data_IF_389631384339
#
_entry.id   IF_389631384339
#
_cell.length_a   1.000
_cell.length_b   1.000
_cell.length_c   1.000
_cell.angle_alpha   90.00
_cell.angle_beta   90.00
_cell.angle_gamma   90.00
#
_symmetry.space_group_name_H-M   'P 1'
#
loop_
_entity.id
_entity.type
_entity.pdbx_description
1 polymer ?
#
# COMPACT_ATOMS: atom_id res chain seq x y z
N UNK A 1 6.73 -25.93 2.62
CA UNK A 1 6.12 -27.21 2.11
C UNK A 1 4.56 -26.46 2.07
N UNK A 2 3.91 -26.68 0.77
CA UNK A 2 2.65 -26.61 0.66
C UNK A 2 1.52 -27.47 1.56
N UNK A 3 0.80 -27.31 1.65
CA UNK A 3 -0.45 -28.01 2.86
C UNK A 3 -0.85 -29.07 2.23
N UNK A 4 -1.12 -28.85 0.61
CA UNK A 4 -2.00 -29.68 -0.53
C UNK A 4 -0.73 -30.62 -1.37
N UNK A 5 0.45 -30.90 -0.32
CA UNK A 5 1.65 -31.75 -1.48
C UNK A 5 1.06 -33.06 -0.26
N UNK A 6 1.91 -34.13 -1.51
CA UNK A 6 1.92 -35.61 -0.96
C UNK A 6 2.57 -35.78 0.23
N UNK A 7 4.06 -34.76 0.29
CA UNK A 7 4.95 -35.00 1.41
C UNK A 7 4.27 -34.15 2.73
N UNK A 8 3.13 -33.18 2.63
CA UNK A 8 2.41 -32.70 3.35
C UNK A 8 1.83 -33.89 4.62
N UNK A 9 1.01 -34.37 3.50
CA UNK A 9 -0.22 -35.08 3.86
C UNK A 9 0.55 -36.76 4.92
N UNK A 10 1.84 -36.89 4.47
CA UNK A 10 2.51 -38.00 5.58
C UNK A 10 3.21 -37.20 6.21
N UNK A 11 3.72 -36.16 6.51
CA UNK A 11 3.99 -34.90 7.83
C UNK A 11 3.07 -35.14 8.59
N UNK A 12 1.18 -34.83 8.19
CA UNK A 12 -0.08 -34.62 8.95
C UNK A 12 -0.19 -35.96 9.76
N UNK A 13 0.04 -37.06 8.59
CA UNK A 13 -0.32 -38.44 9.26
C UNK A 13 0.40 -38.80 10.25
N UNK A 14 1.71 -38.22 9.74
CA UNK A 14 2.58 -38.27 11.60
C UNK A 14 2.43 -38.21 12.63
N UNK A 15 1.68 -37.16 12.87
CA UNK A 15 1.30 -36.37 13.71
C UNK A 15 2.30 -35.39 14.70
N UNK A 16 3.34 -35.35 13.81
CA UNK A 16 4.74 -34.31 14.37
C UNK A 16 4.89 -33.15 13.52
N UNK A 17 3.77 -31.99 13.57
CA UNK A 17 4.25 -31.35 12.64
C UNK A 17 3.71 -29.77 12.77
N UNK A 18 4.46 -28.62 12.73
CA UNK A 18 4.14 -27.60 13.23
C UNK A 18 3.20 -26.29 11.86
N UNK A 19 2.24 -26.53 11.74
CA UNK A 19 1.37 -25.38 11.05
C UNK A 19 1.13 -24.15 11.22
N UNK A 20 1.49 -23.41 9.97
CA UNK A 20 1.76 -22.10 10.14
C UNK A 20 0.78 -21.60 9.47
N UNK A 21 -0.78 -20.60 9.82
CA UNK A 21 -1.97 -20.69 8.89
C UNK A 21 -2.11 -19.06 8.81
N UNK A 22 -2.78 -18.01 7.65
CA UNK A 22 -3.36 -16.79 8.09
C UNK A 22 -4.03 -16.32 9.06
N UNK A 23 -4.13 -15.49 10.04
CA UNK A 23 -4.39 -15.26 10.92
C UNK A 23 -5.89 -15.48 11.28
N UNK A 24 -6.95 -15.11 10.20
CA UNK A 24 -7.84 -15.42 10.09
C UNK A 24 -8.78 -16.49 9.76
N UNK A 25 -7.82 -17.59 9.55
CA UNK A 25 -8.49 -19.39 8.80
C UNK A 25 -8.99 -20.08 10.30
N UNK A 26 -9.93 -20.47 10.02
CA UNK A 26 -11.25 -21.45 10.90
C UNK A 26 -9.92 -22.34 10.96
N UNK A 27 -10.17 -22.46 12.64
CA UNK A 27 -9.35 -23.75 12.91
C UNK A 27 -10.24 -24.56 13.85
N UNK A 28 -11.85 -24.56 13.73
CA UNK A 28 -12.58 -25.38 14.65
C UNK A 28 -12.58 -27.22 14.25
N UNK A 29 -12.17 -27.15 12.88
CA UNK A 29 -12.22 -28.23 12.40
C UNK A 29 -10.66 -29.21 12.59
N UNK A 30 -9.86 -27.97 13.43
CA UNK A 30 -8.30 -28.48 13.73
C UNK A 30 -7.98 -28.96 15.51
N UNK A 31 -8.88 -29.79 16.08
CA UNK A 31 -8.75 -29.64 17.64
C UNK A 31 -7.45 -30.46 18.25
N UNK A 32 -6.92 -31.00 16.98
CA UNK A 32 -5.84 -32.13 17.39
C UNK A 32 -4.40 -30.78 17.99
N UNK A 33 -4.51 -29.33 17.23
CA UNK A 33 -3.63 -28.70 17.67
C UNK A 33 -3.68 -27.67 18.69
N UNK A 34 -3.03 -27.44 19.32
CA UNK A 34 -2.56 -26.28 20.05
C UNK A 34 -1.93 -25.34 19.69
N UNK A 35 -2.69 -23.86 19.61
CA UNK A 35 -2.55 -22.48 18.61
C UNK A 35 -1.82 -21.22 19.13
N UNK A 36 -0.89 -20.94 18.67
CA UNK A 36 -0.38 -19.81 18.88
C UNK A 36 -0.23 -18.40 18.20
N UNK A 37 -0.51 -17.06 18.32
CA UNK A 37 0.13 -16.21 17.67
C UNK A 37 1.41 -15.77 17.20
N UNK A 38 1.45 -16.17 16.05
CA UNK A 38 3.05 -15.65 15.13
C UNK A 38 2.80 -14.43 14.27
N UNK A 39 3.72 -13.27 15.02
CA UNK A 39 3.90 -12.18 14.57
C UNK A 39 5.07 -10.95 14.81
N UNK A 40 5.54 -10.49 13.71
CA UNK A 40 6.63 -9.56 14.38
C UNK A 40 6.42 -8.77 15.76
N UNK A 41 4.82 -8.73 16.32
CA UNK A 41 4.25 -7.54 16.92
C UNK A 41 4.11 -8.48 17.94
N UNK A 42 4.72 -9.79 18.29
CA UNK A 42 4.35 -10.63 19.42
C UNK A 42 5.49 -10.06 20.32
N UNK A 43 6.73 -9.73 20.23
CA UNK A 43 8.05 -9.00 21.05
C UNK A 43 7.11 -7.89 21.99
N UNK A 44 5.56 -7.42 21.83
CA UNK A 44 5.35 -6.53 22.46
C UNK A 44 3.78 -6.76 23.07
N UNK A 45 3.33 -8.32 22.62
CA UNK A 45 2.18 -8.28 23.19
C UNK A 45 2.56 -8.99 24.79
N UNK A 46 1.56 -9.05 25.51
CA UNK A 46 1.81 -9.80 26.78
C UNK A 46 1.14 -11.00 26.83
N UNK A 47 0.92 -11.15 25.52
CA UNK A 47 -0.19 -12.71 25.80
C UNK A 47 1.41 -13.83 25.74
N UNK A 48 0.66 -14.70 26.40
CA UNK A 48 1.94 -16.12 27.05
C UNK A 48 1.58 -16.83 25.94
N UNK A 49 0.83 -17.12 24.60
CA UNK A 49 0.74 -17.86 23.41
C UNK A 49 1.11 -17.49 22.15
N UNK A 50 2.22 -16.48 21.80
CA UNK A 50 2.76 -15.59 20.87
C UNK A 50 4.28 -15.69 20.79
N UNK A 51 4.37 -15.82 19.19
CA UNK A 51 5.93 -16.19 19.31
C UNK A 51 6.38 -15.26 18.11
N UNK A 52 7.58 -14.25 18.18
CA UNK A 52 7.74 -13.64 17.24
C UNK A 52 8.57 -14.26 15.92
N UNK A 53 7.63 -13.85 14.91
CA UNK A 53 7.63 -14.35 13.65
C UNK A 53 7.11 -12.91 12.43
N UNK A 54 8.63 -12.71 12.13
CA UNK A 54 8.72 -11.65 10.60
C UNK A 54 8.87 -12.23 9.62
N UNK A 55 8.90 -11.73 8.23
CA UNK A 55 8.74 -11.59 7.34
C UNK A 55 10.65 -10.89 6.58
N UNK A 56 10.34 -10.01 7.40
CA UNK A 56 11.28 -8.92 7.58
C UNK A 56 12.86 -9.35 7.39
N UNK A 57 13.52 -8.89 6.58
CA UNK A 57 15.04 -9.03 7.01
C UNK A 57 15.56 -8.39 8.24
N UNK A 58 16.59 -9.13 8.98
CA UNK A 58 17.12 -8.14 9.92
C UNK A 58 18.72 -7.60 9.23
N UNK A 59 19.11 -6.98 10.43
CA UNK A 59 20.24 -5.79 9.84
C UNK A 59 21.56 -6.50 9.19
N UNK A 60 21.79 -7.70 9.57
CA UNK A 60 22.88 -8.24 8.75
C UNK A 60 22.58 -9.17 7.50
N UNK A 61 21.36 -9.94 7.44
CA UNK A 61 20.89 -10.16 6.54
C UNK A 61 20.20 -9.15 5.28
N UNK A 62 20.34 -7.65 5.32
CA UNK A 62 19.67 -6.91 4.86
C UNK A 62 21.94 -6.07 4.26
N UNK A 63 22.16 -6.06 4.97
CA UNK A 63 23.97 -5.95 4.72
C UNK A 63 24.13 -6.78 3.93
N UNK A 64 23.94 -8.06 3.66
CA UNK A 64 24.89 -9.17 3.37
C UNK A 64 24.15 -9.49 2.04
N UNK A 65 22.96 -8.76 1.70
CA UNK A 65 21.69 -8.35 0.63
C UNK A 65 23.01 -7.50 -0.58
N UNK A 66 22.34 -6.17 -0.05
CA UNK A 66 23.48 -5.29 -0.71
C UNK A 66 24.60 -5.85 -1.17
N UNK A 67 25.52 -6.80 -0.25
CA UNK A 67 26.55 -7.09 -0.83
C UNK A 67 26.66 -7.96 -1.71
N UNK A 68 25.80 -8.86 -1.89
CA UNK A 68 25.67 -9.56 -2.39
C UNK A 68 25.19 -9.29 -4.16
N UNK A 69 24.58 -8.13 -4.38
CA UNK A 69 23.72 -7.75 -5.07
C UNK A 69 24.87 -6.47 -6.10
N UNK A 70 25.68 -5.95 -5.10
CA UNK A 70 27.33 -4.99 -5.62
C UNK A 70 26.20 -3.80 -6.18
N UNK A 71 25.71 -3.28 -6.31
CA UNK A 71 24.70 -1.86 -6.51
C UNK A 71 25.38 -1.05 -6.96
N UNK A 72 25.23 -0.18 -7.76
CA UNK A 72 26.12 1.45 -7.64
C UNK A 72 25.67 2.28 -6.73
N UNK A 73 24.09 2.31 -5.91
CA UNK A 73 23.57 3.61 -4.94
C UNK A 73 22.39 2.54 -4.36
N UNK A 74 22.25 2.23 -3.21
CA UNK A 74 21.21 1.89 -2.50
C UNK A 74 19.92 3.26 -1.75
N UNK A 75 18.89 2.46 -2.33
CA UNK A 75 17.81 3.70 -1.62
C UNK A 75 16.96 3.20 -0.39
N UNK A 76 17.04 3.38 0.73
CA UNK A 76 16.58 3.12 2.13
C UNK A 76 15.01 3.81 2.17
N UNK A 77 14.36 2.50 2.51
CA UNK A 77 13.03 2.90 2.82
C UNK A 77 11.91 2.48 3.88
N UNK A 78 10.69 2.61 3.99
CA UNK A 78 10.11 2.10 5.07
C UNK A 78 10.73 1.53 6.53
N UNK A 79 12.11 1.86 7.15
CA UNK A 79 12.41 1.76 8.30
C UNK A 79 12.19 2.84 8.82
N UNK A 80 11.61 3.72 8.86
CA UNK A 80 11.54 5.41 9.45
C UNK A 80 12.61 5.78 9.63
N UNK A 81 12.71 6.48 10.83
CA UNK A 81 14.23 6.76 11.18
C UNK A 81 15.56 5.98 11.04
N UNK A 82 15.00 4.74 10.65
CA UNK A 82 16.15 3.48 10.58
C UNK A 82 16.73 3.46 9.15
N UNK A 83 16.10 4.29 8.12
CA UNK A 83 16.40 4.94 6.98
C UNK A 83 17.75 5.44 6.70
N UNK A 84 18.22 6.57 7.40
CA UNK A 84 19.35 7.02 7.48
C UNK A 84 20.25 6.21 8.35
N UNK A 85 20.12 5.75 9.21
CA UNK A 85 20.95 4.53 9.74
C UNK A 85 21.39 3.69 8.83
N UNK A 86 20.96 2.97 8.49
CA UNK A 86 21.27 1.67 7.58
C UNK A 86 22.09 2.40 6.53
N UNK A 87 21.33 3.14 5.32
CA UNK A 87 21.94 4.08 4.52
C UNK A 87 23.57 4.40 4.89
N UNK A 88 24.04 4.98 6.35
CA UNK A 88 24.97 5.28 6.52
C UNK A 88 25.48 3.87 6.87
N UNK A 89 25.14 3.03 7.54
CA UNK A 89 26.12 1.74 7.62
C UNK A 89 26.03 0.98 6.47
N UNK A 90 25.11 0.71 5.09
CA UNK A 90 26.05 0.56 3.54
C UNK A 90 27.10 1.30 3.46
N UNK A 91 26.88 2.58 3.26
CA UNK A 91 28.85 3.41 3.05
C UNK A 91 29.95 2.95 3.38
N UNK A 92 29.32 2.82 5.04
CA UNK A 92 30.91 2.46 5.52
C UNK A 92 31.00 1.42 5.70
N UNK A 93 30.66 0.55 5.94
CA UNK A 93 30.51 -1.30 5.48
C UNK A 93 30.92 -1.82 4.17
N UNK A 94 30.25 -1.18 3.10
CA UNK A 94 30.49 -1.52 1.68
C UNK A 94 31.52 -0.80 0.34
N UNK A 95 31.41 0.39 1.28
CA UNK A 95 31.41 1.58 0.47
C UNK A 95 30.88 1.75 -1.09
N UNK A 96 29.17 1.56 -0.67
CA UNK A 96 28.48 2.03 -1.88
C UNK A 96 27.50 3.22 -1.32
N UNK A 97 26.91 4.10 -2.47
CA UNK A 97 26.38 5.03 -2.27
C UNK A 97 25.25 5.03 -1.60
N UNK A 98 24.78 5.33 -0.71
CA UNK A 98 23.26 5.31 0.24
C UNK A 98 23.07 6.46 0.84
N UNK A 99 20.96 6.24 0.24
CA UNK A 99 20.50 7.65 1.11
C UNK A 99 19.01 7.19 1.33
N UNK A 100 18.59 7.73 2.27
CA UNK A 100 17.05 7.57 2.71
C UNK A 100 16.08 7.85 1.01
N UNK A 101 15.22 7.58 0.63
CA UNK A 101 14.44 7.28 -0.69
C UNK A 101 13.61 8.81 -0.37
N UNK A 102 13.30 9.28 0.97
CA UNK A 102 12.53 10.67 1.40
C UNK A 102 13.31 11.98 0.87
N UNK A 103 14.79 11.71 0.47
CA UNK A 103 15.84 12.98 0.31
C UNK A 103 15.33 13.18 -1.61
N UNK A 104 14.62 11.96 -2.02
CA UNK A 104 14.56 12.35 -3.48
C UNK A 104 13.59 13.27 -3.69
N UNK A 105 13.63 14.54 -4.45
CA UNK A 105 11.91 15.39 -4.33
C UNK A 105 11.39 14.54 -5.68
N UNK A 106 9.97 13.41 -5.09
CA UNK A 106 9.47 13.29 -5.79
C UNK A 106 8.03 13.48 -6.15
N UNK A 107 7.75 13.96 -7.64
CA UNK A 107 6.28 14.79 -7.96
C UNK A 107 5.51 13.88 -8.05
N UNK A 108 4.63 13.42 -7.56
CA UNK A 108 3.28 12.62 -7.96
C UNK A 108 2.28 12.94 -8.88
N UNK A 109 3.54 12.56 -10.30
CA UNK A 109 2.41 12.74 -11.41
C UNK A 109 1.13 12.25 -11.68
N UNK A 110 0.15 12.81 -11.08
CA UNK A 110 -1.37 12.14 -11.06
C UNK A 110 -1.16 11.89 -12.74
N UNK A 111 -1.67 10.21 -12.76
CA UNK A 111 -2.05 9.56 -14.16
C UNK A 111 -3.37 10.89 -15.27
N UNK A 112 -2.94 10.98 -16.43
CA UNK A 112 -3.35 11.79 -17.38
C UNK A 112 -4.84 11.28 -17.39
N UNK A 113 -5.79 11.70 -16.76
CA UNK A 113 -7.05 11.49 -16.73
C UNK A 113 -7.54 10.95 -18.06
N UNK A 114 -8.16 9.68 -18.26
CA UNK A 114 -8.72 9.09 -19.17
C UNK A 114 -9.60 10.05 -20.48
N UNK A 115 -9.40 9.72 -21.27
CA UNK A 115 -9.93 10.76 -22.07
C UNK A 115 -11.47 10.68 -22.54
N UNK A 116 -12.35 9.70 -21.42
CA UNK A 116 -13.59 9.63 -21.10
C UNK A 116 -13.44 11.34 -20.08
N UNK A 117 -13.15 10.96 -18.92
CA UNK A 117 -12.70 12.30 -17.73
C UNK A 117 -12.58 13.54 -18.26
N UNK A 118 -11.76 13.61 -18.98
CA UNK A 118 -11.03 14.81 -19.75
C UNK A 118 -12.74 15.50 -20.62
N UNK A 119 -12.88 14.49 -21.14
CA UNK A 119 -14.34 15.20 -22.03
C UNK A 119 -15.24 15.87 -21.03
N UNK A 120 -15.62 14.92 -19.95
CA UNK A 120 -16.31 15.36 -18.93
C UNK A 120 -16.06 16.50 -18.06
N UNK A 121 -14.59 16.68 -17.68
CA UNK A 121 -14.36 17.85 -17.46
C UNK A 121 -14.56 19.29 -18.22
N UNK A 122 -14.22 19.04 -19.87
CA UNK A 122 -14.52 19.80 -20.63
C UNK A 122 -16.19 20.45 -20.25
N UNK A 123 -17.05 19.00 -20.46
CA UNK A 123 -18.24 19.32 -20.33
C UNK A 123 -19.27 20.27 -18.78
N UNK A 124 -18.44 19.78 -17.77
CA UNK A 124 -18.75 20.82 -16.77
C UNK A 124 -17.93 21.60 -16.64
N UNK A 125 -16.92 22.35 -17.13
CA UNK A 125 -16.36 23.60 -16.99
C UNK A 125 -17.55 24.26 -18.18
N UNK A 126 -18.13 23.70 -19.00
CA UNK A 126 -19.10 24.39 -20.14
C UNK A 126 -20.21 24.78 -19.51
N UNK A 127 -20.88 23.97 -18.40
CA UNK A 127 -21.63 24.40 -17.43
C UNK A 127 -22.22 25.03 -16.49
N UNK A 128 -20.69 25.21 -16.11
CA UNK A 128 -20.16 25.51 -14.23
C UNK A 128 -19.41 27.62 -14.89
N UNK A 129 -19.66 27.78 -15.93
CA UNK A 129 -19.19 28.96 -16.73
C UNK A 129 -19.18 30.04 -15.96
N UNK A 130 -20.15 30.20 -14.84
CA UNK A 130 -20.48 31.16 -14.78
C UNK A 130 -19.98 31.45 -13.03
N UNK A 131 -18.98 32.46 -12.92
CA UNK A 131 -17.85 32.38 -11.74
C UNK A 131 -18.88 33.05 -10.12
N UNK A 132 -18.40 32.12 -9.34
CA UNK A 132 -18.79 32.66 -8.40
C UNK A 132 -19.74 31.78 -7.77
N UNK A 133 -20.77 31.24 -8.76
CA UNK A 133 -22.12 30.89 -8.44
C UNK A 133 -21.69 28.92 -7.87
N UNK A 134 -22.73 28.37 -7.06
CA UNK A 134 -22.29 27.37 -6.60
C UNK A 134 -23.31 26.55 -7.18
N UNK A 135 -22.61 25.56 -7.62
CA UNK A 135 -23.37 24.32 -7.89
C UNK A 135 -23.49 23.03 -7.23
N UNK A 136 -24.88 22.64 -7.00
CA UNK A 136 -25.07 21.47 -6.37
C UNK A 136 -24.15 20.04 -6.88
N UNK A 137 -23.54 19.00 -6.56
CA UNK A 137 -22.65 17.99 -6.59
C UNK A 137 -24.19 17.19 -7.17
N UNK A 138 -25.41 17.04 -7.04
CA UNK A 138 -26.30 16.36 -7.78
C UNK A 138 -26.90 17.15 -8.78
N UNK A 139 -26.51 18.10 -9.16
CA UNK A 139 -27.04 19.05 -10.37
C UNK A 139 -26.21 18.97 -11.53
N UNK A 140 -24.56 18.94 -11.20
CA UNK A 140 -24.06 18.46 -12.31
C UNK A 140 -23.81 16.90 -12.37
N UNK A 141 -24.16 16.29 -11.35
CA UNK A 141 -24.90 14.42 -11.72
C UNK A 141 -25.56 14.56 -13.06
N UNK A 142 -26.46 15.34 -12.96
CA UNK A 142 -28.05 14.77 -13.44
C UNK A 142 -27.68 15.78 -14.92
N UNK A 143 -26.80 16.84 -14.79
CA UNK A 143 -26.12 17.72 -16.32
C UNK A 143 -25.28 16.28 -17.11
N UNK A 144 -24.49 15.73 -16.27
CA UNK A 144 -23.18 14.70 -16.80
C UNK A 144 -23.92 13.54 -17.68
N UNK A 145 -25.58 12.91 -17.08
CA UNK A 145 -26.01 11.84 -17.06
C UNK A 145 -26.57 11.28 -18.42
N UNK A 146 -27.41 12.46 -18.85
CA UNK A 146 -27.83 12.31 -20.69
C UNK A 146 -26.48 12.36 -21.21
N UNK A 147 -25.32 12.62 -21.57
CA UNK A 147 -24.35 12.91 -21.83
C UNK A 147 -23.31 10.97 -21.90
N UNK A 148 -24.14 10.55 -21.57
CA UNK A 148 -23.24 8.73 -21.19
C UNK A 148 -22.48 8.82 -19.76
N UNK A 149 -22.12 10.18 -19.70
CA UNK A 149 -20.71 9.94 -18.06
C UNK A 149 -21.44 8.79 -17.06
N UNK A 150 -20.55 8.18 -16.44
CA UNK A 150 -21.02 7.47 -15.25
C UNK A 150 -20.49 8.25 -13.96
N UNK A 151 -21.42 8.20 -12.73
CA UNK A 151 -20.63 8.58 -11.98
C UNK A 151 -19.28 8.37 -11.37
N UNK A 152 -18.39 7.51 -11.55
CA UNK A 152 -17.33 7.33 -10.93
C UNK A 152 -16.33 8.39 -12.10
N UNK A 153 -16.78 8.70 -13.55
CA UNK A 153 -15.89 9.41 -14.37
C UNK A 153 -16.30 10.68 -13.87
N UNK A 154 -17.60 11.25 -13.40
CA UNK A 154 -17.66 12.46 -13.32
C UNK A 154 -17.67 12.94 -11.62
N UNK A 155 -16.89 11.99 -10.75
CA UNK A 155 -16.40 12.14 -9.60
C UNK A 155 -14.96 12.04 -9.59
N UNK A 156 -14.93 11.87 -10.70
CA UNK A 156 -12.96 11.93 -10.85
C UNK A 156 -13.01 13.26 -11.51
N UNK A 157 -13.38 13.57 -12.62
CA UNK A 157 -13.72 15.03 -13.26
C UNK A 157 -13.50 16.15 -12.25
N UNK A 158 -14.77 16.04 -10.96
CA UNK A 158 -14.67 16.81 -10.34
C UNK A 158 -13.11 16.92 -9.28
N UNK A 159 -13.19 16.08 -9.19
CA UNK A 159 -11.59 15.81 -8.44
C UNK A 159 -10.70 16.08 -8.92
N UNK A 160 -10.27 16.15 -10.08
CA UNK A 160 -9.43 16.98 -11.16
C UNK A 160 -9.82 18.35 -10.77
N UNK A 161 -10.51 18.90 -11.40
CA UNK A 161 -10.98 20.08 -11.24
C UNK A 161 -11.05 20.99 -9.96
N UNK A 162 -11.14 20.60 -8.82
CA UNK A 162 -10.93 20.76 -7.51
C UNK A 162 -9.32 20.80 -7.11
N UNK A 163 -8.95 19.41 -7.46
CA UNK A 163 -6.60 19.43 -7.58
C UNK A 163 -6.14 20.36 -8.31
N UNK A 164 -6.77 20.75 -9.62
CA UNK A 164 -6.37 22.29 -10.07
C UNK A 164 -6.73 23.60 -9.80
N UNK A 165 -7.37 23.33 -8.88
CA UNK A 165 -8.17 24.64 -8.15
C UNK A 165 -9.02 25.76 -8.72
N UNK A 166 -9.63 24.59 -9.82
CA UNK A 166 -10.37 25.62 -11.48
C UNK A 166 -11.86 25.58 -10.21
N UNK A 167 -11.93 24.75 -9.12
CA UNK A 167 -13.61 24.65 -8.34
C UNK A 167 -12.89 24.21 -7.17
N UNK A 168 -13.68 24.60 -6.08
CA UNK A 168 -14.21 24.56 -4.09
C UNK A 168 -15.01 24.31 -4.06
N UNK A 169 -14.86 23.24 -2.84
CA UNK A 169 -15.81 22.35 -2.64
C UNK A 169 -16.12 23.21 -1.17
N UNK A 170 -17.68 23.97 -1.60
CA UNK A 170 -18.05 24.63 -0.25
C UNK A 170 -18.99 23.84 0.52
N UNK A 171 -18.37 24.29 1.94
CA UNK A 171 -19.06 23.77 2.91
C UNK A 171 -20.49 23.82 3.68
N UNK A 172 -21.12 24.69 2.58
CA UNK A 172 -22.80 24.57 3.14
C UNK A 172 -23.26 24.38 2.19
N UNK A 173 -23.73 23.01 2.03
CA UNK A 173 -24.38 22.03 1.56
C UNK A 173 -24.94 20.53 2.56
#
# INVERSE_FOLDING_TARGET
>A
MDSSSEEASEVYSSGECILIVPKMVNLSGRSKFEHALVSGWALWMKDKKAFPLSDHSDFKQLLDFVRACRPRTVLTCFGGRFNAVFANQVEKKLGVEARPLDLIPTTFIPEKPRPRVRECVNHILKVTRMPGFIYSKKWIMNEMKPLGFSRREVEEALDNLTRRGILRISRNG
#
